data_IF_176344506309
#
_entry.id   IF_176344506309
#
_cell.length_a   1.000
_cell.length_b   1.000
_cell.length_c   1.000
_cell.angle_alpha   90.00
_cell.angle_beta   90.00
_cell.angle_gamma   90.00
#
_symmetry.space_group_name_H-M   'P 1'
#
loop_
_entity.id
_entity.type
_entity.pdbx_description
1 polymer ?
#
# COMPACT_ATOMS: atom_id res chain seq x y z
N UNK A 1 -80.26 12.36 -9.12
CA UNK A 1 -78.89 11.96 -10.26
C UNK A 1 -78.15 12.99 -10.50
N UNK A 2 -78.94 14.34 -10.98
CA UNK A 2 -77.45 15.51 -10.79
C UNK A 2 -76.54 16.09 -10.12
N UNK A 3 -77.25 15.62 -8.59
CA UNK A 3 -76.66 15.93 -7.56
C UNK A 3 -75.23 14.58 -7.14
N UNK A 4 -75.75 13.43 -7.78
CA UNK A 4 -74.67 12.51 -7.11
C UNK A 4 -73.40 12.63 -8.46
N UNK A 5 -74.36 13.13 -9.76
CA UNK A 5 -72.76 13.26 -11.18
C UNK A 5 -72.57 14.35 -10.38
N UNK A 6 -72.61 15.34 -10.38
CA UNK A 6 -71.98 16.67 -9.43
C UNK A 6 -71.40 16.40 -8.49
N UNK A 7 -71.43 15.42 -7.61
CA UNK A 7 -70.63 15.21 -6.30
C UNK A 7 -69.17 14.31 -7.00
N UNK A 8 -69.88 13.66 -8.04
CA UNK A 8 -68.69 12.42 -8.56
C UNK A 8 -67.85 13.56 -9.37
N UNK A 9 -67.76 14.23 -9.70
CA UNK A 9 -67.06 15.12 -11.27
C UNK A 9 -66.28 16.33 -9.97
N UNK A 10 -66.80 16.41 -8.75
CA UNK A 10 -66.26 17.27 -7.64
C UNK A 10 -65.03 16.13 -6.97
N UNK A 11 -65.52 15.17 -6.95
CA UNK A 11 -64.55 13.96 -6.55
C UNK A 11 -63.12 13.61 -7.24
N UNK A 12 -63.86 13.57 -8.67
CA UNK A 12 -63.00 13.12 -9.31
C UNK A 12 -61.79 14.36 -9.63
N UNK A 13 -62.71 15.69 -9.95
CA UNK A 13 -61.78 17.19 -10.06
C UNK A 13 -60.99 17.26 -8.84
N UNK A 14 -61.35 16.80 -7.52
CA UNK A 14 -60.32 17.07 -6.34
C UNK A 14 -59.17 15.96 -6.12
N UNK A 15 -59.58 14.75 -6.74
CA UNK A 15 -59.04 13.52 -7.18
C UNK A 15 -57.80 14.08 -7.98
N UNK A 16 -58.44 14.58 -9.10
CA UNK A 16 -57.26 14.81 -10.33
C UNK A 16 -56.55 16.05 -9.72
N UNK A 17 -56.66 16.98 -9.14
CA UNK A 17 -56.51 17.92 -8.89
C UNK A 17 -55.51 18.05 -7.57
N UNK A 18 -55.33 17.20 -6.39
CA UNK A 18 -54.19 16.98 -5.33
C UNK A 18 -53.45 15.79 -6.09
N UNK A 19 -53.27 15.23 -7.48
CA UNK A 19 -52.09 13.99 -7.90
C UNK A 19 -51.71 14.87 -9.08
N UNK A 20 -52.29 16.21 -9.68
CA UNK A 20 -51.57 17.17 -10.26
C UNK A 20 -50.92 17.84 -9.73
N UNK A 21 -51.38 18.63 -8.47
CA UNK A 21 -50.34 19.31 -7.57
C UNK A 21 -49.22 18.47 -6.68
N UNK A 22 -49.41 16.75 -6.21
CA UNK A 22 -48.55 16.62 -5.76
C UNK A 22 -47.20 15.99 -6.46
N UNK A 23 -47.59 15.84 -8.10
CA UNK A 23 -46.59 15.64 -9.06
C UNK A 23 -46.00 17.00 -9.30
N UNK A 24 -46.41 17.93 -9.66
CA UNK A 24 -45.71 19.53 -9.30
C UNK A 24 -44.71 19.58 -8.19
N UNK A 25 -45.37 19.07 -6.64
CA UNK A 25 -44.04 19.12 -6.05
C UNK A 25 -43.20 18.62 -6.21
N UNK A 26 -43.35 17.07 -6.54
CA UNK A 26 -42.29 15.78 -6.88
C UNK A 26 -41.28 16.68 -8.03
N UNK A 27 -41.63 17.06 -8.59
CA UNK A 27 -40.92 17.61 -9.94
C UNK A 27 -39.94 19.18 -9.14
N UNK A 28 -40.47 19.67 -8.92
CA UNK A 28 -39.88 20.83 -7.41
C UNK A 28 -38.74 20.50 -6.54
N UNK A 29 -39.13 19.18 -5.99
CA UNK A 29 -38.55 18.53 -4.85
C UNK A 29 -36.79 17.88 -5.77
N UNK A 30 -37.32 17.46 -6.95
CA UNK A 30 -36.20 16.57 -8.21
C UNK A 30 -35.24 18.01 -8.54
N UNK A 31 -35.84 19.13 -8.96
CA UNK A 31 -34.98 20.10 -9.63
C UNK A 31 -34.67 20.57 -8.22
N UNK A 32 -34.61 20.43 -7.17
CA UNK A 32 -33.88 21.09 -5.88
C UNK A 32 -32.71 20.09 -5.70
N UNK A 33 -33.10 18.93 -5.27
CA UNK A 33 -32.65 17.69 -5.28
C UNK A 33 -33.06 17.33 -3.90
N UNK A 34 -33.86 17.60 -3.08
CA UNK A 34 -34.44 17.71 -1.99
C UNK A 34 -34.50 16.21 -2.03
N UNK A 35 -33.85 15.07 -1.78
CA UNK A 35 -34.37 13.81 -0.97
C UNK A 35 -34.97 13.47 -0.74
N UNK A 36 -34.79 14.05 0.92
CA UNK A 36 -36.54 14.10 1.53
C UNK A 36 -37.29 14.15 1.37
N UNK A 37 -37.56 15.92 0.90
CA UNK A 37 -38.93 15.87 -0.01
C UNK A 37 -39.37 14.81 -1.04
N UNK A 38 -38.78 14.05 -1.76
CA UNK A 38 -38.85 13.36 -2.56
C UNK A 38 -39.27 12.19 -1.89
N UNK A 39 -39.06 11.58 -0.76
CA UNK A 39 -39.40 10.19 -0.27
C UNK A 39 -40.67 10.74 0.20
N UNK A 40 -41.03 11.58 0.95
CA UNK A 40 -42.56 12.36 1.77
C UNK A 40 -43.33 12.50 0.54
N UNK A 41 -43.28 12.97 -0.64
CA UNK A 41 -44.63 13.36 -1.39
C UNK A 41 -44.22 11.77 -2.33
N UNK A 42 -43.33 10.82 -2.69
CA UNK A 42 -43.94 9.78 -3.23
C UNK A 42 -44.44 8.87 -2.39
N UNK A 43 -44.53 8.72 -1.14
CA UNK A 43 -44.82 8.02 -0.18
C UNK A 43 -46.60 8.16 -0.03
N UNK A 44 -46.81 9.88 0.14
CA UNK A 44 -48.05 10.52 -0.12
C UNK A 44 -48.75 10.12 -1.77
N UNK A 45 -47.93 10.23 -2.90
CA UNK A 45 -48.48 9.68 -3.68
C UNK A 45 -49.02 8.19 -3.59
N UNK A 46 -48.31 7.54 -3.00
CA UNK A 46 -48.08 5.81 -3.28
C UNK A 46 -49.43 5.22 -2.39
N UNK A 47 -49.90 6.21 -1.69
CA UNK A 47 -51.29 6.24 -0.78
C UNK A 47 -52.53 5.42 -1.87
N UNK A 48 -52.87 7.09 -2.88
CA UNK A 48 -53.42 6.85 -3.65
C UNK A 48 -53.57 5.65 -5.00
N UNK A 49 -51.99 5.86 -5.28
CA UNK A 49 -51.35 4.51 -6.40
C UNK A 49 -50.22 3.66 -6.05
N UNK A 50 -50.80 2.54 -4.99
CA UNK A 50 -49.95 1.83 -4.82
C UNK A 50 -49.03 0.93 -5.83
N UNK A 51 -49.56 0.85 -6.63
CA UNK A 51 -48.76 0.28 -7.84
C UNK A 51 -48.01 1.09 -9.25
N UNK A 52 -48.13 2.83 -8.91
CA UNK A 52 -47.08 3.32 -9.80
C UNK A 52 -45.43 3.01 -9.94
N UNK A 53 -46.08 2.59 -11.40
CA UNK A 53 -44.02 1.93 -11.41
C UNK A 53 -42.96 3.14 -11.22
N UNK A 54 -43.31 3.93 -11.90
CA UNK A 54 -42.48 5.63 -11.91
C UNK A 54 -41.84 5.86 -10.61
N UNK A 55 -43.03 6.11 -9.66
CA UNK A 55 -43.26 6.41 -8.34
C UNK A 55 -42.69 5.70 -7.70
N UNK A 56 -42.42 4.17 -7.53
CA UNK A 56 -41.33 3.79 -7.09
C UNK A 56 -40.20 3.62 -6.89
N UNK A 57 -40.26 3.97 -8.68
CA UNK A 57 -38.69 4.03 -8.74
C UNK A 57 -37.99 5.36 -8.65
N UNK A 58 -39.05 6.11 -8.05
CA UNK A 58 -38.22 7.64 -7.55
C UNK A 58 -38.04 7.58 -6.46
N UNK A 59 -38.81 6.80 -5.60
CA UNK A 59 -38.85 6.38 -3.99
C UNK A 59 -37.84 5.67 -4.04
N UNK A 60 -37.42 4.16 -4.55
CA UNK A 60 -36.35 3.35 -4.70
C UNK A 60 -35.02 4.42 -4.58
N UNK A 61 -34.77 5.44 -5.77
CA UNK A 61 -33.69 5.75 -5.69
C UNK A 61 -33.18 6.85 -4.89
N UNK A 62 -34.46 7.14 -4.05
CA UNK A 62 -34.26 8.75 -3.30
C UNK A 62 -33.82 7.83 -1.89
N UNK A 63 -34.13 6.58 -1.70
CA UNK A 63 -33.93 5.83 -0.64
C UNK A 63 -32.85 5.09 -0.72
N UNK A 64 -32.48 4.98 -1.72
CA UNK A 64 -30.83 4.61 -1.65
C UNK A 64 -30.10 5.55 -1.46
N UNK A 65 -29.88 6.17 -2.38
CA UNK A 65 -29.25 7.82 -2.18
C UNK A 65 -28.61 8.24 -0.75
N UNK A 66 -29.72 8.05 0.20
CA UNK A 66 -29.86 8.53 1.68
C UNK A 66 -29.26 7.23 2.34
N UNK A 67 -29.02 5.66 1.97
CA UNK A 67 -28.18 4.39 2.44
C UNK A 67 -29.64 3.98 3.50
N UNK A 68 -30.88 4.23 2.81
CA UNK A 68 -32.05 3.33 4.00
C UNK A 68 -32.47 2.48 3.05
N UNK A 69 -31.18 1.27 3.35
CA UNK A 69 -31.18 -0.12 2.47
C UNK A 69 -32.65 -0.74 2.27
N UNK A 70 -32.96 -1.07 4.01
CA UNK A 70 -34.08 -2.14 3.90
C UNK A 70 -35.44 -1.39 3.28
N UNK A 71 -35.79 0.22 3.58
CA UNK A 71 -36.56 0.38 2.95
C UNK A 71 -36.86 0.50 1.46
N UNK A 72 -35.30 0.74 0.52
CA UNK A 72 -35.02 0.52 -0.76
C UNK A 72 -35.28 -1.07 -1.30
N UNK A 73 -35.20 -1.78 -0.66
CA UNK A 73 -35.19 -3.23 -0.73
C UNK A 73 -36.66 -3.96 -0.95
N UNK A 74 -37.73 -2.72 -0.02
CA UNK A 74 -39.00 -3.40 0.06
C UNK A 74 -39.98 -2.96 -1.05
N UNK A 75 -39.24 -1.13 -1.32
CA UNK A 75 -39.73 -0.85 -2.64
C UNK A 75 -39.52 -1.40 -3.72
N UNK A 76 -38.28 -1.89 -3.98
CA UNK A 76 -37.65 -2.19 -5.26
C UNK A 76 -38.54 -3.89 -5.36
N UNK A 77 -38.80 -4.65 -4.16
CA UNK A 77 -39.60 -5.90 -4.12
C UNK A 77 -41.06 -5.63 -4.82
N UNK A 78 -41.62 -4.66 -4.58
CA UNK A 78 -42.86 -3.90 -5.09
C UNK A 78 -42.76 -3.45 -6.50
N UNK A 79 -41.60 -2.80 -6.97
CA UNK A 79 -41.57 -2.32 -8.54
C UNK A 79 -41.21 -3.90 -9.08
N UNK A 80 -40.55 -4.51 -8.48
CA UNK A 80 -40.27 -5.82 -9.18
C UNK A 80 -41.07 -6.65 -9.84
N UNK A 81 -42.19 -7.00 -8.96
CA UNK A 81 -43.17 -7.74 -8.65
C UNK A 81 -43.92 -7.13 -10.27
N UNK A 82 -44.15 -5.78 -10.27
CA UNK A 82 -44.73 -5.25 -11.13
C UNK A 82 -44.36 -4.76 -12.90
N UNK A 83 -42.73 -5.00 -12.99
CA UNK A 83 -42.04 -5.45 -14.00
C UNK A 83 -41.11 -6.56 -14.42
N UNK A 84 -41.09 -7.84 -13.64
CA UNK A 84 -40.84 -9.15 -13.93
C UNK A 84 -38.87 -9.17 -14.25
N UNK A 85 -39.03 -8.28 -13.22
CA UNK A 85 -37.50 -8.60 -13.34
C UNK A 85 -36.79 -8.35 -14.76
N UNK A 86 -37.30 -7.34 -15.52
CA UNK A 86 -37.16 -7.30 -17.14
C UNK A 86 -36.66 -5.37 -16.71
N UNK A 87 -35.85 -4.75 -15.32
CA UNK A 87 -35.67 -3.35 -15.93
C UNK A 87 -34.31 -3.32 -15.08
N UNK A 88 -33.83 -2.90 -16.50
CA UNK A 88 -32.40 -2.44 -15.79
C UNK A 88 -31.69 -2.17 -14.59
N UNK A 89 -32.33 -0.81 -14.30
CA UNK A 89 -31.92 0.15 -13.44
C UNK A 89 -32.77 -0.46 -12.05
N UNK A 90 -33.99 -1.38 -11.93
CA UNK A 90 -34.11 -2.32 -11.18
C UNK A 90 -33.11 -3.35 -10.58
N UNK A 91 -32.55 -3.85 -11.52
CA UNK A 91 -31.92 -4.81 -11.33
C UNK A 91 -30.27 -4.47 -10.31
N UNK A 92 -30.35 -3.16 -11.42
CA UNK A 92 -28.65 -2.52 -10.68
C UNK A 92 -28.89 -1.56 -9.13
N UNK A 93 -30.01 -1.41 -8.86
CA UNK A 93 -30.09 -1.00 -7.72
C UNK A 93 -30.39 -2.05 -6.74
N UNK A 94 -30.90 -2.84 -7.05
CA UNK A 94 -31.20 -4.66 -5.82
C UNK A 94 -29.51 -4.93 -6.25
N UNK A 95 -28.73 -5.10 -7.26
CA UNK A 95 -27.13 -5.45 -7.15
C UNK A 95 -26.35 -5.06 -6.09
N UNK A 96 -26.74 -3.59 -6.06
CA UNK A 96 -26.45 -2.30 -4.83
C UNK A 96 -26.71 -2.37 -3.89
N UNK A 97 -27.77 -2.92 -3.24
CA UNK A 97 -28.23 -3.45 -1.81
C UNK A 97 -27.96 -4.49 -1.47
N UNK A 98 -27.56 -5.54 -2.45
CA UNK A 98 -26.52 -6.91 -2.25
C UNK A 98 -25.04 -6.86 -2.01
N UNK A 99 -24.46 -5.77 -2.53
CA UNK A 99 -23.35 -5.89 -1.98
C UNK A 99 -23.26 -5.09 -0.43
N UNK A 100 -24.27 -3.91 -0.23
CA UNK A 100 -23.86 -3.48 1.16
C UNK A 100 -24.23 -4.42 2.37
N UNK A 101 -25.17 -5.75 1.67
CA UNK A 101 -25.31 -6.37 2.35
C UNK A 101 -24.37 -7.71 2.94
N UNK A 102 -23.15 -7.60 2.39
CA UNK A 102 -21.95 -8.38 1.64
C UNK A 102 -22.01 -9.41 1.12
N UNK A 103 -23.46 -9.52 0.14
CA UNK A 103 -23.45 -10.33 -0.93
C UNK A 103 -22.94 -10.34 -2.01
N UNK A 104 -21.51 -10.53 -2.00
CA UNK A 104 -20.71 -9.95 -3.08
C UNK A 104 -21.18 -10.83 -4.59
N UNK A 105 -21.86 -12.40 -4.74
CA UNK A 105 -22.09 -12.92 -5.27
C UNK A 105 -23.75 -12.30 -6.25
N UNK A 106 -24.77 -12.26 -5.14
CA UNK A 106 -25.48 -11.90 -6.11
C UNK A 106 -25.33 -10.28 -6.56
N UNK A 107 -24.76 -9.57 -5.56
CA UNK A 107 -24.44 -8.25 -6.38
C UNK A 107 -24.05 -8.24 -7.82
N UNK A 108 -22.99 -9.45 -8.26
CA UNK A 108 -22.50 -9.38 -9.32
C UNK A 108 -23.45 -10.29 -10.42
N UNK A 109 -24.31 -11.25 -9.85
CA UNK A 109 -25.09 -11.75 -10.85
C UNK A 109 -26.43 -10.12 -11.50
N UNK A 110 -26.71 -9.74 -10.33
CA UNK A 110 -27.77 -8.51 -10.40
C UNK A 110 -27.14 -7.62 -11.47
N UNK A 111 -25.87 -6.98 -11.38
CA UNK A 111 -25.23 -6.18 -12.30
C UNK A 111 -25.13 -7.02 -13.91
N UNK A 112 -24.51 -8.24 -13.72
CA UNK A 112 -24.38 -8.84 -14.90
C UNK A 112 -25.86 -8.89 -15.62
N UNK A 113 -26.51 -9.37 -15.03
CA UNK A 113 -28.30 -9.22 -15.75
C UNK A 113 -28.81 -7.68 -16.12
N UNK A 114 -28.52 -6.81 -15.39
CA UNK A 114 -28.57 -5.30 -15.41
C UNK A 114 -27.86 -4.93 -16.86
N UNK A 115 -26.90 -5.21 -17.22
CA UNK A 115 -25.42 -4.88 -18.46
C UNK A 115 -26.07 -5.41 -19.51
N UNK A 116 -26.71 -6.38 -19.44
CA UNK A 116 -27.21 -7.62 -20.74
C UNK A 116 -28.16 -6.99 -20.69
N UNK A 117 -29.26 -6.33 -20.13
CA UNK A 117 -30.83 -5.47 -20.60
C UNK A 117 -30.60 -4.34 -21.03
N UNK A 118 -29.64 -3.62 -20.15
CA UNK A 118 -29.55 -2.39 -20.98
C UNK A 118 -27.61 -2.41 -21.31
N UNK A 119 -27.32 -2.57 -22.16
CA UNK A 119 -25.47 -2.78 -23.07
C UNK A 119 -25.24 -1.05 -23.16
N UNK A 120 -25.68 0.18 -22.33
CA UNK A 120 -25.22 1.23 -22.43
C UNK A 120 -25.27 1.74 -21.06
N UNK A 121 -26.00 1.08 -20.26
CA UNK A 121 -25.98 1.53 -18.67
C UNK A 121 -25.29 1.42 -17.94
N UNK A 122 -24.61 2.84 -18.11
CA UNK A 122 -23.21 2.71 -17.28
C UNK A 122 -22.86 1.97 -15.67
N UNK A 123 -23.92 2.32 -15.02
CA UNK A 123 -24.05 2.30 -13.93
C UNK A 123 -23.51 0.39 -13.40
N UNK A 124 -24.33 -0.44 -13.85
CA UNK A 124 -23.55 -1.99 -13.38
C UNK A 124 -22.61 -2.40 -14.14
N UNK A 125 -22.10 -1.46 -15.35
CA UNK A 125 -21.00 -2.04 -15.99
C UNK A 125 -19.57 -1.13 -14.93
N UNK A 126 -19.99 -0.30 -13.90
CA UNK A 126 -19.29 0.13 -13.06
C UNK A 126 -19.16 -0.28 -11.98
N UNK A 127 -19.92 -0.60 -11.63
CA UNK A 127 -19.94 -1.74 -10.79
C UNK A 127 -19.30 -3.08 -10.46
N UNK A 128 -19.24 -3.77 -11.92
CA UNK A 128 -18.29 -4.86 -12.17
C UNK A 128 -17.13 -4.59 -12.36
N UNK A 129 -16.92 -3.72 -12.30
CA UNK A 129 -15.76 -3.02 -13.09
C UNK A 129 -15.00 -3.12 -11.58
N UNK A 130 -16.03 -2.53 -10.51
CA UNK A 130 -15.27 -2.50 -9.32
C UNK A 130 -14.93 -3.41 -8.45
N UNK A 131 -16.23 -4.34 -8.39
CA UNK A 131 -16.17 -5.85 -7.99
C UNK A 131 -14.92 -6.72 -8.07
N UNK A 132 -14.74 -6.51 -9.49
CA UNK A 132 -13.09 -7.11 -10.10
C UNK A 132 -11.97 -6.47 -10.02
N UNK A 133 -12.15 -5.34 -9.85
CA UNK A 133 -10.77 -4.53 -8.76
C UNK A 133 -10.64 -4.94 -7.70
N UNK A 134 -12.15 -5.05 -6.80
CA UNK A 134 -11.90 -5.75 -5.61
C UNK A 134 -11.30 -6.98 -5.21
N UNK A 135 -11.90 -7.61 -6.04
CA UNK A 135 -11.29 -9.36 -6.23
C UNK A 135 -9.97 -9.82 -6.77
N UNK A 136 -9.39 -8.55 -7.91
CA UNK A 136 -8.06 -8.81 -7.92
C UNK A 136 -7.95 -9.61 -9.39
N UNK A 137 -9.02 -9.81 -10.22
CA UNK A 137 -9.65 -10.43 -11.14
C UNK A 137 -9.38 -8.80 -12.51
N UNK A 138 -8.13 -8.76 -12.77
CA UNK A 138 -7.68 -7.98 -14.09
C UNK A 138 -8.04 -8.42 -15.50
N UNK A 139 -8.44 -9.59 -15.55
CA UNK A 139 -8.94 -9.65 -17.22
C UNK A 139 -10.37 -9.50 -17.12
N UNK A 140 -11.44 -9.98 -15.92
CA UNK A 140 -12.96 -9.29 -16.31
C UNK A 140 -12.78 -8.12 -15.56
N UNK A 141 -12.05 -7.07 -15.14
CA UNK A 141 -11.94 -5.81 -14.73
C UNK A 141 -11.71 -4.84 -16.24
N UNK A 142 -10.79 -5.44 -16.54
CA UNK A 142 -10.40 -4.93 -18.05
C UNK A 142 -11.13 -4.86 -18.95
N UNK A 143 -11.83 -6.17 -19.25
CA UNK A 143 -13.41 -6.36 -20.22
C UNK A 143 -14.31 -5.37 -19.90
N UNK A 144 -14.75 -4.89 -18.76
CA UNK A 144 -15.40 -4.16 -18.17
C UNK A 144 -15.47 -2.45 -18.36
N UNK A 145 -13.75 -2.13 -17.97
CA UNK A 145 -13.26 -0.94 -18.04
C UNK A 145 -13.42 -0.39 -19.76
N UNK A 146 -12.87 -1.41 -20.13
CA UNK A 146 -12.62 -1.63 -21.67
C UNK A 146 -14.10 -0.97 -22.37
N UNK A 147 -15.19 -1.87 -22.24
CA UNK A 147 -16.76 -1.10 -22.31
C UNK A 147 -17.12 0.03 -21.62
N UNK A 148 -16.49 0.25 -20.62
CA UNK A 148 -17.10 1.53 -20.28
C UNK A 148 -16.17 2.79 -21.02
N UNK A 149 -15.17 2.54 -21.46
CA UNK A 149 -14.15 3.55 -22.50
C UNK A 149 -15.33 3.75 -23.82
N UNK A 150 -16.10 3.18 -24.03
CA UNK A 150 -16.46 3.07 -25.61
C UNK A 150 -17.65 3.79 -24.95
N UNK A 151 -18.06 3.70 -23.66
CA UNK A 151 -19.41 4.75 -23.45
C UNK A 151 -19.39 6.05 -23.12
N UNK A 152 -18.48 6.31 -22.03
CA UNK A 152 -17.16 7.38 -21.34
C UNK A 152 -15.78 7.67 -21.47
N UNK A 153 -15.28 8.95 -21.84
CA UNK A 153 -14.10 9.27 -21.19
C UNK A 153 -13.85 10.16 -20.03
N UNK A 154 -13.82 8.89 -18.90
CA UNK A 154 -13.66 8.60 -17.66
C UNK A 154 -11.69 9.12 -17.22
N UNK A 155 -11.41 9.90 -16.51
CA UNK A 155 -9.61 9.43 -16.80
C UNK A 155 -9.42 8.92 -15.30
N UNK A 156 -10.72 7.80 -14.98
CA UNK A 156 -9.74 6.83 -14.09
C UNK A 156 -10.30 5.62 -14.77
N UNK A 157 -10.79 5.37 -15.28
CA UNK A 157 -11.21 4.39 -16.41
C UNK A 157 -10.11 4.08 -17.49
N UNK A 158 -9.96 5.14 -18.24
CA UNK A 158 -9.08 5.09 -19.18
C UNK A 158 -7.30 5.03 -18.59
N UNK A 159 -7.04 5.82 -17.42
CA UNK A 159 -5.66 5.31 -16.20
C UNK A 159 -5.39 4.01 -16.19
N UNK A 160 -6.92 3.52 -15.54
CA UNK A 160 -6.48 1.90 -15.25
C UNK A 160 -6.41 1.36 -16.46
N UNK A 161 -7.15 1.49 -17.37
CA UNK A 161 -6.81 0.69 -18.81
C UNK A 161 -5.08 0.60 -19.40
N UNK A 162 -4.66 2.23 -18.85
CA UNK A 162 -3.29 2.06 -19.50
C UNK A 162 -2.41 1.01 -18.69
N UNK A 163 -2.57 0.98 -17.66
CA UNK A 163 -2.11 0.27 -16.33
C UNK A 163 -2.33 -1.15 -16.30
N UNK A 164 -3.56 -1.82 -16.76
CA UNK A 164 -3.92 -2.73 -17.28
C UNK A 164 -3.25 -3.93 -18.72
N UNK A 165 -3.30 -3.11 -19.32
CA UNK A 165 -2.54 -2.75 -20.82
C UNK A 165 -0.91 -3.37 -20.35
N UNK A 166 -0.57 -2.46 -19.72
CA UNK A 166 0.87 -2.84 -19.84
C UNK A 166 0.87 -4.25 -18.60
N UNK A 167 0.30 -4.22 -17.83
CA UNK A 167 0.47 -5.62 -17.36
C UNK A 167 0.37 -6.65 -17.76
N UNK A 168 -0.34 -6.55 -19.06
CA UNK A 168 -0.34 -7.94 -20.42
C UNK A 168 0.38 -7.71 -20.68
N UNK A 169 1.35 -6.78 -21.03
CA UNK A 169 2.36 -6.06 -22.39
C UNK A 169 2.13 -5.92 -23.59
N UNK A 170 0.31 -5.31 -23.53
CA UNK A 170 0.28 -4.49 -24.85
C UNK A 170 0.87 -3.24 -24.51
N UNK A 171 1.62 -2.86 -25.27
CA UNK A 171 2.29 -1.15 -25.43
C UNK A 171 1.36 -0.70 -26.29
N UNK A 172 0.49 -1.17 -27.03
CA UNK A 172 -0.51 -0.46 -28.39
C UNK A 172 -1.46 -0.03 -27.46
N UNK A 173 -2.37 -0.55 -26.74
CA UNK A 173 -3.13 -0.73 -25.83
C UNK A 173 -3.06 0.45 -24.74
N UNK A 174 -1.86 0.36 -23.96
CA UNK A 174 -1.50 1.35 -23.12
C UNK A 174 -1.03 2.51 -24.07
N UNK A 175 -0.03 2.71 -25.07
CA UNK A 175 -0.53 3.84 -25.53
C UNK A 175 -1.50 4.72 -25.85
N UNK A 176 -2.51 3.68 -26.47
CA UNK A 176 -4.04 3.97 -27.25
C UNK A 176 -4.54 5.10 -25.32
N UNK A 177 -5.04 4.15 -24.75
CA UNK A 177 -5.65 4.99 -23.69
C UNK A 177 -4.72 6.26 -22.52
N UNK A 178 -3.09 6.07 -22.94
CA UNK A 178 -2.80 7.09 -22.22
C UNK A 178 -2.63 8.74 -23.78
N UNK A 179 -2.72 8.59 -24.90
CA UNK A 179 -3.26 8.97 -25.34
C UNK A 179 -4.16 10.13 -25.67
N UNK A 180 -5.59 8.89 -25.54
CA UNK A 180 -6.97 9.22 -25.46
C UNK A 180 -7.25 10.09 -24.09
N UNK A 181 -6.47 9.63 -22.60
CA UNK A 181 -6.61 10.33 -21.79
C UNK A 181 -5.96 12.13 -21.54
N UNK A 182 -4.75 12.07 -22.34
CA UNK A 182 -3.95 13.35 -22.59
C UNK A 182 -4.65 14.24 -23.27
N UNK A 183 -5.48 13.97 -24.17
CA UNK A 183 -6.30 14.49 -25.41
C UNK A 183 -7.63 15.05 -24.67
N UNK A 184 -8.35 13.85 -23.64
CA UNK A 184 -9.81 14.12 -23.23
C UNK A 184 -9.85 15.08 -21.87
N UNK A 185 -8.77 14.43 -20.75
CA UNK A 185 -8.58 15.59 -19.84
C UNK A 185 -7.02 15.25 -19.50
N UNK A 186 -6.42 16.77 -20.34
CA UNK A 186 -5.22 16.93 -20.21
C UNK A 186 -5.09 17.99 -18.62
N UNK A 187 -5.51 18.59 -17.67
CA UNK A 187 -5.77 18.92 -16.71
C UNK A 187 -6.12 18.21 -15.60
N UNK A 188 -6.69 17.59 -15.83
CA UNK A 188 -6.98 15.72 -14.48
C UNK A 188 -5.78 16.01 -14.05
N UNK A 189 -6.13 15.72 -11.82
CA UNK A 189 -5.39 15.32 -11.42
C UNK A 189 -4.50 13.75 -11.95
N UNK A 190 -5.49 12.95 -12.25
CA UNK A 190 -5.31 11.21 -12.82
C UNK A 190 -4.32 11.35 -13.58
N UNK A 191 -4.53 12.45 -14.73
CA UNK A 191 -3.53 12.62 -16.07
C UNK A 191 -2.18 13.13 -15.71
N UNK A 192 -2.20 13.85 -14.80
CA UNK A 192 -0.88 14.60 -14.26
C UNK A 192 -0.17 13.50 -13.26
N UNK A 193 -1.05 12.39 -12.84
CA UNK A 193 -0.48 11.17 -11.61
C UNK A 193 0.27 10.34 -12.86
N UNK A 194 -0.94 9.78 -14.04
CA UNK A 194 0.18 8.82 -14.94
C UNK A 194 1.21 9.53 -15.76
N UNK A 195 0.49 10.24 -16.69
CA UNK A 195 1.44 10.64 -17.52
C UNK A 195 3.45 10.27 -16.75
N UNK A 196 3.92 10.74 -16.12
CA UNK A 196 5.38 10.85 -15.58
C UNK A 196 5.20 8.82 -15.19
N UNK A 197 4.59 8.01 -14.76
CA UNK A 197 4.38 6.53 -14.98
C UNK A 197 4.44 6.00 -16.55
N UNK A 198 3.80 6.52 -16.98
CA UNK A 198 3.48 6.49 -18.58
C UNK A 198 5.29 6.21 -19.21
N UNK A 199 5.57 7.97 -18.70
CA UNK A 199 6.52 8.36 -19.79
C UNK A 199 8.02 7.20 -19.44
N UNK A 200 8.01 7.05 -17.85
CA UNK A 200 9.22 5.89 -17.06
C UNK A 200 8.88 4.52 -17.89
N UNK A 201 7.76 4.14 -17.77
CA UNK A 201 7.40 2.60 -17.97
C UNK A 201 7.81 2.66 -19.75
N UNK A 202 7.41 3.50 -20.72
CA UNK A 202 8.19 4.06 -22.16
C UNK A 202 9.34 4.31 -22.60
N UNK A 203 9.97 4.44 -22.10
CA UNK A 203 11.90 4.84 -21.83
C UNK A 203 12.46 3.86 -21.06
N UNK A 204 11.83 2.68 -20.81
CA UNK A 204 12.06 1.71 -20.30
C UNK A 204 11.67 0.77 -20.82
N UNK A 205 10.60 0.45 -21.76
CA UNK A 205 10.09 -0.72 -22.78
C UNK A 205 11.43 -1.29 -22.63
N UNK A 206 12.86 -1.13 -23.46
CA UNK A 206 13.16 -2.44 -24.13
C UNK A 206 14.24 -2.75 -22.26
N UNK A 207 14.27 -2.59 -21.49
CA UNK A 207 15.17 -3.03 -20.39
C UNK A 207 14.04 -4.40 -19.98
N UNK A 208 12.65 -3.44 -19.99
CA UNK A 208 11.49 -4.47 -19.18
C UNK A 208 11.38 -6.15 -20.25
N UNK A 209 11.22 -5.74 -21.80
CA UNK A 209 11.25 -6.51 -22.85
C UNK A 209 12.60 -7.57 -22.97
N UNK A 210 13.69 -7.03 -22.51
CA UNK A 210 15.16 -7.66 -22.40
C UNK A 210 14.84 -8.97 -20.74
N UNK A 211 14.34 -8.17 -19.92
CA UNK A 211 14.17 -8.69 -18.84
C UNK A 211 12.93 -9.98 -18.53
N UNK A 212 11.90 -9.55 -19.21
CA UNK A 212 10.52 -10.61 -19.67
C UNK A 212 11.26 -11.74 -20.59
N UNK A 213 11.93 -11.42 -21.28
CA UNK A 213 12.38 -12.51 -22.62
C UNK A 213 13.62 -13.46 -21.65
N UNK A 214 14.53 -12.61 -20.93
CA UNK A 214 15.48 -13.72 -20.13
C UNK A 214 14.73 -14.27 -18.85
N UNK A 215 13.65 -14.29 -18.70
CA UNK A 215 12.66 -14.67 -17.16
C UNK A 215 11.91 -15.41 -18.18
N UNK A 216 11.55 -15.59 -19.42
CA UNK A 216 10.97 -16.90 -20.10
C UNK A 216 11.94 -17.68 -20.49
N UNK A 217 13.43 -17.61 -20.60
CA UNK A 217 14.54 -18.69 -20.54
C UNK A 217 14.86 -19.24 -18.86
N UNK A 218 14.77 -18.06 -17.96
CA UNK A 218 15.25 -19.05 -16.46
C UNK A 218 13.89 -18.42 -15.93
N UNK A 219 12.82 -18.77 -15.45
CA UNK A 219 11.60 -18.51 -14.56
C UNK A 219 12.10 -18.69 -13.25
N UNK A 220 12.91 -18.94 -12.63
CA UNK A 220 13.54 -18.74 -11.34
C UNK A 220 14.65 -18.12 -10.93
N UNK A 221 15.04 -17.37 -11.87
CA UNK A 221 16.47 -16.27 -11.80
C UNK A 221 15.87 -15.21 -10.89
N UNK A 222 16.28 -15.75 -9.43
CA UNK A 222 16.00 -14.27 -8.54
C UNK A 222 16.29 -12.90 -8.74
N UNK A 223 17.87 -12.56 -8.95
CA UNK A 223 18.22 -11.40 -9.42
C UNK A 223 17.42 -11.16 -10.98
N UNK A 224 17.14 -11.44 -11.63
CA UNK A 224 16.23 -11.02 -13.02
C UNK A 224 14.75 -10.81 -11.89
N UNK A 225 14.34 -11.36 -11.60
CA UNK A 225 12.60 -11.37 -11.02
C UNK A 225 12.90 -10.28 -9.65
N UNK A 226 14.23 -10.01 -9.16
CA UNK A 226 13.97 -8.63 -8.20
C UNK A 226 14.33 -7.13 -8.93
N UNK A 227 15.62 -7.39 -9.69
CA UNK A 227 15.40 -6.11 -10.61
C UNK A 227 14.45 -5.75 -11.44
N UNK A 228 13.35 -6.54 -12.17
CA UNK A 228 11.91 -6.01 -12.62
C UNK A 228 10.98 -5.95 -11.86
N UNK A 229 10.90 -6.41 -10.41
CA UNK A 229 10.34 -5.74 -9.01
C UNK A 229 10.61 -4.32 -9.10
N UNK A 230 12.06 -4.19 -8.76
CA UNK A 230 12.68 -2.72 -8.16
C UNK A 230 11.99 -2.09 -9.27
N UNK A 231 12.15 -2.19 -10.72
CA UNK A 231 11.74 -1.40 -11.63
C UNK A 231 10.43 -0.93 -11.81
N UNK A 232 9.77 -1.84 -11.18
CA UNK A 232 7.90 -1.62 -11.38
C UNK A 232 7.97 -0.80 -9.99
N UNK A 233 8.62 -1.10 -8.99
CA UNK A 233 8.44 -0.21 -7.48
C UNK A 233 8.41 0.59 -7.88
N UNK A 234 9.82 0.90 -8.59
CA UNK A 234 9.96 2.68 -9.02
C UNK A 234 9.34 3.19 -9.95
N UNK A 235 8.35 2.57 -10.59
CA UNK A 235 7.33 3.21 -11.42
C UNK A 235 6.23 3.78 -10.55
N UNK A 236 6.21 2.86 -9.35
CA UNK A 236 4.62 3.02 -8.41
C UNK A 236 3.95 1.72 -9.30
N UNK A 237 4.19 1.08 -9.82
CA UNK A 237 3.37 0.01 -10.40
C UNK A 237 3.55 -1.39 -9.19
N UNK A 238 2.54 -0.76 -7.52
CA UNK A 238 2.87 -1.58 -6.32
C UNK A 238 2.32 -3.00 -6.50
N UNK A 239 1.37 -3.24 -7.49
CA UNK A 239 0.93 -4.65 -7.66
C UNK A 239 1.72 -5.37 -8.47
N UNK A 240 2.26 -5.20 -9.46
CA UNK A 240 3.15 -6.14 -10.38
C UNK A 240 4.54 -6.05 -9.39
N UNK A 241 4.60 -4.80 -9.22
CA UNK A 241 6.17 -5.16 -8.02
C UNK A 241 6.13 -6.09 -6.61
N UNK A 242 5.22 -6.56 -6.40
CA UNK A 242 4.74 -6.95 -5.36
C UNK A 242 4.43 -8.57 -5.80
N UNK A 243 3.99 -8.77 -6.88
CA UNK A 243 3.75 -9.97 -7.40
C UNK A 243 5.43 -10.90 -7.46
N UNK A 244 6.45 -10.06 -8.08
CA UNK A 244 7.29 -10.53 -8.46
C UNK A 244 8.48 -10.66 -7.19
N UNK A 245 8.55 -9.74 -6.27
CA UNK A 245 9.39 -9.55 -5.08
C UNK A 245 8.28 -10.70 -4.39
N UNK A 246 7.53 -11.15 -4.25
CA UNK A 246 6.37 -12.23 -3.41
C UNK A 246 7.47 -13.88 -4.36
N UNK A 247 7.09 -13.65 -5.54
CA UNK A 247 7.74 -14.47 -6.30
C UNK A 247 9.22 -15.20 -5.86
N UNK A 248 9.78 -14.10 -6.04
CA UNK A 248 11.68 -14.40 -5.34
C UNK A 248 11.75 -14.54 -4.07
N UNK A 249 10.59 -14.03 -3.34
CA UNK A 249 11.15 -14.76 -1.74
C UNK A 249 10.01 -16.60 -2.02
N UNK A 250 9.29 -16.61 -2.19
CA UNK A 250 9.09 -17.93 -1.99
C UNK A 250 10.04 -18.93 -2.80
N UNK A 251 10.72 -18.47 -3.66
CA UNK A 251 12.18 -19.49 -4.63
C UNK A 251 13.44 -19.24 -3.12
N UNK A 252 13.39 -18.34 -2.55
CA UNK A 252 14.59 -18.35 -1.72
C UNK A 252 13.63 -17.27 -0.40
N UNK A 253 13.65 -17.97 0.31
CA UNK A 253 12.66 -16.89 1.90
C UNK A 253 13.69 -17.13 3.24
N UNK A 254 15.44 -17.91 2.31
CA UNK A 254 15.91 -17.38 3.46
C UNK A 254 16.94 -16.01 3.14
N UNK A 255 17.07 -15.51 2.10
CA UNK A 255 18.09 -14.38 1.87
C UNK A 255 17.57 -13.43 2.07
N UNK A 256 18.46 -12.52 3.23
CA UNK A 256 18.04 -11.72 3.12
C UNK A 256 17.68 -10.36 2.33
N UNK A 257 18.52 -10.62 1.04
CA UNK A 257 18.81 -9.87 -0.04
C UNK A 257 16.89 -9.71 -0.74
N UNK A 258 17.05 -11.27 -0.69
CA UNK A 258 15.24 -11.08 -1.18
C UNK A 258 14.35 -10.48 -0.17
N UNK A 259 14.60 -11.17 1.09
CA UNK A 259 13.66 -10.28 1.89
C UNK A 259 13.65 -9.02 2.34
N UNK A 260 14.46 -8.15 2.09
CA UNK A 260 14.56 -6.74 2.24
C UNK A 260 14.14 -6.05 0.74
N UNK A 261 14.32 -6.48 -0.29
CA UNK A 261 13.13 -6.15 -1.78
C UNK A 261 12.14 -5.86 -0.95
N UNK A 262 11.71 -7.20 -1.13
CA UNK A 262 10.22 -7.68 -0.90
C UNK A 262 9.43 -6.48 -0.16
N UNK A 263 9.87 -6.33 1.32
CA UNK A 263 9.90 -5.83 2.90
C UNK A 263 9.65 -4.29 2.00
N UNK A 264 10.89 -3.43 1.62
CA UNK A 264 10.69 -2.28 0.80
C UNK A 264 9.86 -2.53 -0.12
N UNK A 265 9.39 -3.17 -0.81
CA UNK A 265 8.02 -2.66 -2.00
C UNK A 265 6.84 -2.86 -1.03
N UNK A 266 6.97 -3.69 -0.07
CA UNK A 266 5.51 -3.84 0.51
C UNK A 266 5.35 -2.47 1.37
N UNK A 267 6.32 -2.12 1.97
CA UNK A 267 6.35 -0.51 2.58
C UNK A 267 5.90 0.29 1.55
N UNK A 268 6.91 0.65 0.79
CA UNK A 268 6.07 1.68 -0.16
C UNK A 268 4.92 2.06 -1.04
N UNK A 269 4.24 0.65 -0.56
CA UNK A 269 2.79 0.67 -1.40
C UNK A 269 2.01 0.38 -0.17
N UNK A 270 2.42 0.78 1.06
CA UNK A 270 1.94 1.16 2.45
C UNK A 270 1.53 0.23 2.85
N UNK A 271 2.02 -0.76 2.92
CA UNK A 271 2.20 -2.33 3.55
C UNK A 271 3.17 -2.28 4.63
N UNK A 272 3.72 -1.42 5.38
CA UNK A 272 5.05 -1.84 6.13
C UNK A 272 4.83 -2.54 7.30
N UNK A 273 3.78 -2.77 7.96
CA UNK A 273 2.82 -3.50 9.06
C UNK A 273 3.04 -4.93 8.62
N UNK A 274 2.68 -5.02 7.77
CA UNK A 274 2.74 -6.23 6.68
C UNK A 274 4.34 -7.00 6.69
N UNK A 275 4.98 -5.66 6.31
CA UNK A 275 6.61 -6.48 6.15
C UNK A 275 6.80 -6.59 7.34
N UNK A 276 7.03 -5.86 8.10
CA UNK A 276 7.24 -6.08 10.10
C UNK A 276 6.72 -7.53 10.67
N UNK A 277 5.65 -7.71 10.26
CA UNK A 277 4.83 -8.91 10.61
C UNK A 277 5.72 -10.01 9.83
N UNK A 278 5.57 -10.17 8.69
CA UNK A 278 5.81 -11.39 7.57
C UNK A 278 7.67 -11.83 8.08
N UNK A 279 8.22 -10.41 7.87
CA UNK A 279 9.55 -10.57 7.49
C UNK A 279 10.55 -10.21 9.02
N UNK A 280 9.83 -10.00 9.72
CA UNK A 280 11.06 -9.42 11.41
C UNK A 280 11.48 -8.22 10.83
N UNK A 281 11.42 -7.50 9.92
CA UNK A 281 12.14 -6.27 9.27
C UNK A 281 11.14 -5.23 9.40
N UNK A 282 11.92 -3.58 10.42
CA UNK A 282 11.34 -2.43 10.35
C UNK A 282 11.28 -2.04 8.92
N UNK A 283 10.05 -1.74 8.08
CA UNK A 283 10.14 -1.06 6.66
C UNK A 283 9.66 0.16 6.69
N UNK A 284 8.97 0.80 8.32
CA UNK A 284 8.68 2.01 8.24
C UNK A 284 9.39 3.10 7.73
N UNK A 285 10.55 3.31 7.35
CA UNK A 285 11.32 4.96 7.03
C UNK A 285 11.29 4.41 5.47
N UNK A 286 10.82 3.42 5.05
CA UNK A 286 10.40 3.49 3.33
C UNK A 286 9.09 3.99 2.93
N UNK A 287 8.12 3.64 3.89
CA UNK A 287 6.58 3.91 3.61
C UNK A 287 6.62 5.45 3.29
N UNK A 288 7.22 6.19 3.16
CA UNK A 288 7.48 7.46 3.54
C UNK A 288 7.55 8.24 2.23
N UNK A 289 7.52 8.28 0.79
CA UNK A 289 7.63 9.43 -0.05
C UNK A 289 8.60 7.92 -0.79
N UNK A 290 8.79 7.03 -1.17
CA UNK A 290 8.99 5.84 -1.41
C UNK A 290 10.62 5.54 -1.80
N UNK A 291 10.85 5.48 -0.31
CA UNK A 291 11.98 6.12 0.36
C UNK A 291 12.68 4.07 -0.05
N UNK A 292 13.97 4.18 -0.98
CA UNK A 292 14.66 3.02 -0.81
C UNK A 292 16.40 3.18 -0.53
N UNK A 293 17.33 2.04 -0.16
CA UNK A 293 17.91 1.99 0.47
C UNK A 293 18.95 2.02 -1.06
N UNK A 294 19.93 2.62 -0.60
CA UNK A 294 20.44 2.94 -2.12
C UNK A 294 21.42 1.79 -2.82
N UNK A 295 21.18 1.70 -4.46
CA UNK A 295 21.85 0.41 -5.03
C UNK A 295 22.76 0.17 -4.57
N UNK A 296 23.76 0.90 -4.10
CA UNK A 296 24.91 0.07 -3.24
C UNK A 296 24.86 -1.12 -2.04
N UNK A 297 23.84 -0.53 -1.39
CA UNK A 297 23.12 -1.25 -0.50
C UNK A 297 22.77 -2.79 -0.88
N UNK A 298 21.84 -2.65 -1.57
CA UNK A 298 21.24 -3.87 -2.33
C UNK A 298 22.67 -4.88 -3.03
N UNK A 299 23.25 -4.54 -4.24
CA UNK A 299 24.47 -4.94 -4.75
C UNK A 299 25.19 -5.47 -3.71
N UNK A 300 26.13 -4.88 -2.65
CA UNK A 300 26.69 -5.27 -1.48
C UNK A 300 26.12 -6.55 -0.91
N UNK A 301 25.34 -6.08 -0.37
CA UNK A 301 24.08 -7.58 0.20
C UNK A 301 24.17 -8.36 -0.56
N UNK A 302 24.03 -8.47 -1.64
CA UNK A 302 23.24 -9.87 -2.86
C UNK A 302 25.51 -10.10 -2.97
N UNK A 303 26.23 -9.64 -2.90
CA UNK A 303 27.55 -10.01 -3.33
C UNK A 303 27.88 -10.88 -2.01
N UNK A 304 27.89 -10.29 -0.71
CA UNK A 304 27.99 -10.97 0.71
C UNK A 304 27.48 -12.05 0.55
N UNK A 305 26.20 -12.23 0.15
CA UNK A 305 25.28 -13.37 0.27
C UNK A 305 25.62 -14.78 -0.19
N UNK A 306 26.04 -14.11 -1.74
CA UNK A 306 26.68 -15.45 -2.53
C UNK A 306 28.14 -15.87 -2.30
N UNK A 307 29.07 -14.76 -1.70
CA UNK A 307 30.03 -15.63 -1.16
C UNK A 307 29.83 -16.38 -0.17
N UNK A 308 29.12 -15.98 0.96
CA UNK A 308 28.80 -16.95 2.23
C UNK A 308 28.24 -18.01 2.11
N UNK A 309 27.39 -18.22 0.60
CA UNK A 309 26.88 -19.40 -0.09
C UNK A 309 27.98 -20.27 0.02
N UNK A 310 29.24 -19.65 -0.71
CA UNK A 310 30.34 -20.57 -1.39
C UNK A 310 31.18 -20.80 0.01
N UNK A 311 31.10 -19.94 0.46
CA UNK A 311 32.43 -20.01 1.57
C UNK A 311 32.09 -19.09 2.79
N UNK A 312 31.79 -19.93 4.11
CA UNK A 312 30.56 -18.34 5.41
C UNK A 312 31.64 -18.22 5.96
N UNK A 313 32.24 -17.18 5.64
CA UNK A 313 33.19 -16.52 6.41
C UNK A 313 32.62 -15.52 7.51
N UNK A 314 33.27 -15.45 9.05
CA UNK A 314 32.85 -14.09 10.18
C UNK A 314 32.97 -12.71 9.15
N UNK A 315 34.08 -12.61 8.72
CA UNK A 315 34.22 -11.08 7.93
C UNK A 315 32.55 -10.90 7.20
N UNK A 316 32.56 -11.71 6.39
CA UNK A 316 31.49 -11.45 5.85
C UNK A 316 29.99 -11.43 5.71
N UNK A 317 29.42 -12.41 7.03
CA UNK A 317 28.90 -11.86 7.81
C UNK A 317 29.01 -10.49 8.67
N UNK A 318 29.87 -10.15 9.30
CA UNK A 318 29.94 -8.94 9.63
C UNK A 318 29.40 -7.92 9.02
N UNK A 319 30.20 -8.20 7.45
CA UNK A 319 29.88 -7.06 6.75
C UNK A 319 28.48 -6.71 6.20
N UNK A 320 27.59 -8.02 6.57
CA UNK A 320 26.56 -7.81 6.31
C UNK A 320 25.51 -7.08 7.46
N UNK A 321 26.26 -7.51 9.15
CA UNK A 321 25.51 -6.97 9.62
C UNK A 321 26.16 -5.29 10.02
N UNK A 322 27.01 -4.55 9.19
CA UNK A 322 27.18 -3.52 9.11
C UNK A 322 26.51 -2.61 8.27
N UNK A 323 26.28 -3.40 7.32
CA UNK A 323 25.02 -3.04 6.35
C UNK A 323 23.95 -2.52 6.97
N UNK A 324 23.44 -3.52 7.31
CA UNK A 324 21.60 -3.89 8.40
C UNK A 324 22.25 -2.43 9.43
N UNK A 325 23.11 -2.79 9.82
CA UNK A 325 23.40 -1.34 11.06
C UNK A 325 23.34 -0.28 10.94
N UNK A 326 24.20 0.57 9.80
CA UNK A 326 24.07 1.55 8.96
C UNK A 326 22.48 1.91 8.26
N UNK A 327 21.68 1.08 8.31
CA UNK A 327 20.21 1.00 7.19
C UNK A 327 19.41 0.80 8.42
N UNK A 328 19.68 1.23 10.23
CA UNK A 328 18.80 1.45 11.35
C UNK A 328 18.14 0.02 11.08
N UNK A 329 18.87 -1.22 10.85
CA UNK A 329 18.01 -2.51 10.88
C UNK A 329 18.65 -2.88 12.74
N UNK A 330 18.57 -3.00 13.36
CA UNK A 330 19.34 -2.83 14.66
C UNK A 330 19.40 -4.42 14.90
N UNK A 331 18.15 -4.80 14.92
CA UNK A 331 17.59 -6.01 15.48
C UNK A 331 18.02 -7.38 14.64
N UNK A 332 18.37 -6.81 13.15
CA UNK A 332 18.66 -7.88 12.15
C UNK A 332 20.33 -7.87 12.07
N UNK A 333 21.10 -6.60 12.82
CA UNK A 333 22.31 -6.62 12.82
C UNK A 333 22.83 -7.12 13.72
N UNK A 334 22.30 -7.42 15.39
CA UNK A 334 22.39 -7.85 16.37
C UNK A 334 22.27 -9.92 16.15
N UNK A 335 21.64 -9.97 15.03
CA UNK A 335 21.62 -11.99 14.86
C UNK A 335 22.66 -11.80 14.14
N UNK A 336 23.52 -11.18 12.94
CA UNK A 336 24.09 -11.01 12.03
C UNK A 336 25.64 -10.82 12.88
N UNK A 337 25.72 -10.14 13.79
CA UNK A 337 27.07 -9.85 14.02
C UNK A 337 27.27 -11.61 15.50
N UNK A 338 25.80 -11.63 16.08
CA UNK A 338 25.80 -13.10 17.00
C UNK A 338 26.38 -13.92 15.92
N UNK A 339 26.10 -14.12 15.01
CA UNK A 339 26.10 -15.49 13.53
C UNK A 339 27.88 -15.14 13.18
N UNK A 340 28.24 -13.83 13.13
CA UNK A 340 29.87 -13.52 12.80
C UNK A 340 30.69 -14.28 14.01
N UNK A 341 30.19 -13.82 15.04
CA UNK A 341 31.15 -14.51 16.50
C UNK A 341 30.57 -16.19 16.81
N UNK A 342 30.27 -16.40 16.55
CA UNK A 342 29.56 -17.86 16.50
C UNK A 342 30.89 -18.52 15.52
N UNK A 343 31.38 -18.14 14.44
CA UNK A 343 31.70 -18.41 13.35
C UNK A 343 33.61 -18.47 14.04
N UNK A 344 33.27 -16.92 14.32
CA UNK A 344 34.84 -16.82 14.70
C UNK A 344 34.80 -15.74 15.74
N UNK A 345 35.27 -16.21 17.26
CA UNK A 345 34.64 -15.71 18.66
C UNK A 345 35.60 -14.61 18.77
N UNK A 346 36.47 -14.20 17.91
CA UNK A 346 37.67 -13.24 17.89
C UNK A 346 37.48 -12.29 16.61
N UNK A 347 36.18 -11.98 16.07
CA UNK A 347 36.14 -11.28 14.93
C UNK A 347 36.11 -9.93 15.63
N UNK A 348 37.35 -9.18 15.38
CA UNK A 348 36.99 -7.84 15.65
C UNK A 348 36.14 -6.68 16.15
N UNK A 349 35.63 -6.62 14.68
CA UNK A 349 34.60 -5.56 14.21
C UNK A 349 33.47 -6.08 14.48
N UNK A 350 33.32 -7.22 14.22
CA UNK A 350 31.54 -7.89 14.97
C UNK A 350 31.65 -7.77 16.66
N UNK A 351 32.67 -7.83 17.75
CA UNK A 351 33.10 -7.52 18.82
C UNK A 351 32.51 -6.32 18.65
N UNK A 352 33.25 -5.41 18.32
CA UNK A 352 32.88 -3.83 18.45
C UNK A 352 31.47 -3.24 18.13
N UNK A 353 31.27 -3.86 17.22
CA UNK A 353 29.61 -3.72 16.71
C UNK A 353 28.30 -3.58 17.35
N UNK A 354 28.62 -5.03 17.90
CA UNK A 354 27.82 -6.09 19.28
C UNK A 354 28.03 -5.04 20.40
N UNK A 355 29.56 -4.48 20.91
CA UNK A 355 29.06 -3.58 21.91
C UNK A 355 28.35 -2.27 21.82
N UNK A 356 28.38 -1.54 20.75
CA UNK A 356 27.92 -0.31 20.60
C UNK A 356 26.08 -0.96 20.29
N UNK A 357 26.18 -1.82 20.10
CA UNK A 357 24.48 -2.11 19.65
C UNK A 357 23.97 -2.46 21.26
N UNK A 358 24.99 -3.27 22.77
CA UNK A 358 24.63 -3.48 23.67
C UNK A 358 24.10 -2.38 23.91
N UNK A 359 25.35 -0.77 24.09
CA UNK A 359 24.99 0.46 24.78
C UNK A 359 23.98 0.81 24.47
N UNK A 360 23.78 0.95 23.52
CA UNK A 360 22.12 1.57 23.22
C UNK A 360 21.06 0.93 23.33
N UNK A 361 21.23 -0.45 23.99
CA UNK A 361 20.25 -0.85 24.66
C UNK A 361 20.20 -0.93 26.24
N UNK A 362 20.96 0.05 26.55
CA UNK A 362 21.41 -0.28 28.00
C UNK A 362 21.93 -1.15 28.82
N UNK A 363 22.64 -2.30 27.63
CA UNK A 363 23.27 -3.37 28.72
C UNK A 363 24.51 -3.00 28.60
N UNK A 364 25.19 -2.00 29.43
CA UNK A 364 26.64 -1.53 29.70
C UNK A 364 27.72 -2.31 30.20
N UNK A 365 27.14 -3.13 31.28
CA UNK A 365 27.90 -4.68 32.13
C UNK A 365 27.89 -5.02 30.70
N UNK A 366 27.25 -5.68 29.75
CA UNK A 366 27.99 -6.42 28.53
C UNK A 366 28.49 -6.32 27.73
N UNK A 367 28.54 -4.72 27.17
CA UNK A 367 29.21 -3.45 26.69
C UNK A 367 30.65 -3.46 26.74
N UNK A 368 30.76 -3.03 27.89
CA UNK A 368 32.17 -3.15 28.70
C UNK A 368 33.26 -4.36 29.02
N UNK A 369 32.09 -5.78 29.23
CA UNK A 369 33.26 -7.15 28.52
C UNK A 369 33.50 -6.99 27.51
N UNK A 370 33.02 -7.21 26.49
CA UNK A 370 33.44 -6.80 24.94
C UNK A 370 34.06 -5.89 24.45
N UNK A 371 34.18 -4.97 25.25
CA UNK A 371 35.45 -3.51 24.81
C UNK A 371 36.63 -4.13 25.42
N UNK A 372 36.77 -4.80 26.45
CA UNK A 372 37.32 -5.12 27.40
C UNK A 372 38.33 -6.68 26.48
N UNK A 373 37.52 -7.35 25.96
CA UNK A 373 37.93 -8.35 25.49
C UNK A 373 38.46 -8.03 23.62
N UNK A 374 37.67 -6.94 23.30
CA UNK A 374 38.22 -6.61 22.12
C UNK A 374 39.71 -5.81 22.53
N UNK A 375 40.11 -5.21 23.17
CA UNK A 375 41.45 -4.67 23.63
C UNK A 375 42.43 -5.25 24.32
N UNK A 376 42.06 -6.42 24.39
CA UNK A 376 42.79 -7.51 24.51
C UNK A 376 43.65 -8.26 23.65
N UNK A 377 42.42 -8.49 22.19
CA UNK A 377 42.73 -8.65 20.86
C UNK A 377 43.74 -7.36 20.26
N UNK A 378 43.47 -6.17 20.48
CA UNK A 378 43.84 -5.25 19.75
C UNK A 378 44.00 -4.02 20.63
N UNK A 379 44.94 -4.02 21.36
CA UNK A 379 45.34 -2.33 22.44
C UNK A 379 44.69 -1.25 22.02
N UNK A 380 45.32 -1.39 20.67
CA UNK A 380 45.59 0.07 20.42
C UNK A 380 44.06 0.37 19.48
N UNK A 381 42.98 -0.41 19.69
CA UNK A 381 41.58 0.41 18.92
C UNK A 381 41.09 1.18 18.83
N UNK A 382 41.12 2.55 18.80
CA UNK A 382 40.78 3.86 19.13
C UNK A 382 39.48 4.24 19.47
N UNK A 383 38.40 3.35 18.64
CA UNK A 383 36.91 3.27 18.74
C UNK A 383 36.77 2.32 20.41
N UNK A 384 36.87 1.60 20.34
CA UNK A 384 37.25 0.71 21.46
C UNK A 384 37.45 1.24 22.55
N UNK A 385 38.87 2.01 22.74
CA UNK A 385 39.03 2.90 23.89
C UNK A 385 38.58 4.24 24.44
N UNK A 386 37.88 4.80 23.00
CA UNK A 386 36.83 5.86 23.29
C UNK A 386 35.82 5.47 24.03
N UNK A 387 35.03 4.72 23.80
CA UNK A 387 33.65 4.03 23.72
C UNK A 387 33.52 3.35 25.68
N UNK A 388 35.02 2.56 25.13
CA UNK A 388 34.82 2.22 27.10
C UNK A 388 35.23 2.57 27.84
N UNK A 389 36.15 3.96 27.40
CA UNK A 389 36.43 4.92 28.58
C UNK A 389 35.15 6.24 28.83
N UNK A 390 34.25 6.28 27.77
CA UNK A 390 32.41 7.44 28.03
C UNK A 390 31.86 6.34 29.20
N UNK A 391 31.71 4.38 28.59
CA UNK A 391 31.08 3.66 30.21
C UNK A 391 31.24 3.93 31.09
N UNK A 392 33.02 3.77 31.06
CA UNK A 392 33.26 3.86 32.89
C UNK A 392 33.18 4.94 33.33
N UNK A 393 33.77 6.32 32.72
CA UNK A 393 33.09 7.55 33.04
C UNK A 393 31.35 7.57 33.81
N UNK A 394 30.38 7.32 33.02
CA UNK A 394 29.03 7.02 32.88
C UNK A 394 28.79 6.35 34.19
N UNK A 395 29.70 5.58 34.76
CA UNK A 395 29.23 4.66 35.92
C UNK A 395 30.25 4.58 37.00
N UNK A 396 30.92 6.09 36.84
CA UNK A 396 31.86 6.59 38.11
C UNK A 396 33.00 5.60 38.16
N UNK A 397 33.69 4.97 37.26
CA UNK A 397 34.72 4.55 36.98
C UNK A 397 35.77 5.06 36.69
N UNK A 398 36.33 6.30 36.81
CA UNK A 398 37.05 7.60 36.70
C UNK A 398 38.79 6.83 36.12
N UNK A 399 39.16 6.07 37.38
CA UNK A 399 40.59 5.29 37.08
C UNK A 399 40.67 4.50 35.33
N UNK A 400 40.01 3.97 35.39
CA UNK A 400 39.86 2.91 34.57
C UNK A 400 39.60 3.38 33.18
N UNK A 401 38.61 4.89 33.42
CA UNK A 401 38.45 5.34 31.92
C UNK A 401 39.38 6.79 31.46
N UNK A 402 40.32 7.08 32.82
CA UNK A 402 41.83 7.92 32.57
C UNK A 402 42.44 6.92 31.93
N UNK A 403 42.36 5.71 32.49
CA UNK A 403 43.66 4.92 31.50
C UNK A 403 43.73 4.24 30.00
N UNK A 404 42.27 4.53 29.62
CA UNK A 404 41.66 4.04 28.17
C UNK A 404 41.88 5.42 27.55
N UNK A 405 41.58 6.54 28.30
CA UNK A 405 41.66 7.63 27.24
C UNK A 405 43.00 8.19 27.19
N UNK A 406 44.13 7.65 28.06
CA UNK A 406 45.46 8.02 27.82
C UNK A 406 45.55 7.20 26.94
N UNK A 407 45.39 6.27 26.74
CA UNK A 407 46.51 5.08 25.69
C UNK A 407 45.55 5.98 24.58
N UNK A 408 44.45 6.21 24.16
CA UNK A 408 43.90 6.68 23.19
C UNK A 408 44.69 8.00 22.54
N UNK A 409 45.09 8.73 23.79
CA UNK A 409 45.48 10.33 23.04
C UNK A 409 46.91 9.89 23.14
N UNK A 410 47.80 8.87 23.44
CA UNK A 410 49.20 8.99 23.08
C UNK A 410 49.37 8.15 21.52
N UNK A 411 47.67 7.53 21.21
CA UNK A 411 47.65 7.14 19.89
C UNK A 411 47.60 8.14 18.63
N UNK A 412 46.48 8.88 19.06
CA UNK A 412 46.09 10.25 18.27
C UNK A 412 45.48 11.34 19.22
N UNK A 413 45.95 12.31 19.23
CA UNK A 413 45.52 13.56 19.72
C UNK A 413 43.96 13.87 19.35
N UNK A 414 43.54 14.19 20.52
CA UNK A 414 41.72 14.50 19.98
C UNK A 414 41.26 15.22 21.18
N UNK A 415 41.20 16.66 21.18
CA UNK A 415 40.64 17.28 21.77
C UNK A 415 39.39 17.16 22.58
N UNK A 416 38.52 16.31 22.22
CA UNK A 416 37.48 15.87 22.94
C UNK A 416 37.55 15.01 24.15
N UNK A 417 38.32 14.05 23.89
CA UNK A 417 39.44 13.03 24.61
C UNK A 417 39.99 13.32 25.60
N UNK A 418 40.89 14.51 25.22
CA UNK A 418 41.61 15.25 26.40
C UNK A 418 41.08 16.16 27.45
N UNK A 419 39.55 16.54 27.36
CA UNK A 419 38.92 16.98 27.95
C UNK A 419 38.58 16.15 28.55
N UNK A 420 37.93 14.79 28.17
CA UNK A 420 37.06 13.43 29.04
C UNK A 420 38.19 13.05 30.24
N UNK A 421 39.33 13.21 29.76
CA UNK A 421 40.09 12.62 30.65
C UNK A 421 40.63 14.08 31.37
N UNK A 422 40.63 15.07 31.49
CA UNK A 422 41.13 16.33 32.26
C UNK A 422 39.68 15.84 33.41
N UNK A 423 37.99 15.94 32.97
CA UNK A 423 37.69 15.94 33.93
C UNK A 423 37.66 14.31 34.18
N UNK A 424 38.35 13.29 34.23
CA UNK A 424 38.26 11.85 35.22
C UNK A 424 39.50 12.39 36.09
N UNK A 425 39.79 12.84 35.89
CA UNK A 425 41.30 13.81 37.56
C UNK A 425 40.43 14.36 37.94
N UNK A 426 39.59 15.28 37.43
CA UNK A 426 39.29 16.37 38.33
C UNK A 426 38.04 15.52 39.72
N UNK A 427 37.39 14.80 38.72
CA UNK A 427 36.39 14.10 39.46
C UNK A 427 37.03 13.17 40.57
N UNK A 428 38.62 12.47 40.15
CA UNK A 428 39.04 11.56 40.92
C UNK A 428 39.55 12.27 42.46
N UNK A 429 39.95 13.52 42.25
CA UNK A 429 40.72 14.54 43.07
C UNK A 429 39.59 15.43 43.94
N UNK A 430 38.32 15.00 43.49
CA UNK A 430 37.17 15.45 44.34
C UNK A 430 36.43 13.94 45.46
N UNK A 431 36.55 13.01 44.83
CA UNK A 431 36.51 11.73 45.81
C UNK A 431 37.44 11.36 46.97
N UNK A 432 38.32 12.28 46.68
CA UNK A 432 39.92 11.86 47.64
C UNK A 432 39.59 12.84 48.98
N UNK A 433 38.86 14.27 48.33
CA UNK A 433 38.39 15.18 49.49
C UNK A 433 37.54 14.64 50.09
#
# INVERSE_FOLDING_TARGET
FIKLITALLLLFSALYGLSADSQTELLRAESKKDTHAIIEISKRILKNDPANPTILRKLSKAQLSLGLYKQCHHTLLRLNEILKDEDAEVLNMQGTIESHHLNAEEAKRLWVKSSILDPNYILPISNLAKYYELIEDDENQYKYLKRLSELRDDPKDLAQLGRLSFAVRDWNSMQKYTVRLRKAHPSDGITKNWNPIYDKINNSREVIENLDASLLKDPKNIDLIIERASIFNRFGLDKLAIIDASKAYELDSISLFVKYNLGVILANSGQALKAKEKLGINFNKYSYKRRHPGVKFFQELRRLEKRIRADESADDVQQIANLLHNEGQIELAYLEVNRALSINSKCKPALYLKAKILERRNKTKASKELLKKLLVLEPNHLEALETLGRIQMSVGDFEEASQNFKVFLKIKYDKIINDLYRSCFESLQKASL
#
